data_IF_257993317524
#
_entry.id   IF_257993317524
#
_cell.length_a   1.000
_cell.length_b   1.000
_cell.length_c   1.000
_cell.angle_alpha   90.00
_cell.angle_beta   90.00
_cell.angle_gamma   90.00
#
_symmetry.space_group_name_H-M   'P 1'
#
loop_
_entity.id
_entity.type
_entity.pdbx_description
1 polymer ?
#
# COMPACT_ATOMS: atom_id res chain seq x y z
N UNK A 1 -5.58 39.48 27.32
CA UNK A 1 -5.58 39.17 26.20
C UNK A 1 -7.17 39.23 25.82
N UNK A 2 -8.03 40.07 25.06
CA UNK A 2 -9.19 40.08 24.77
C UNK A 2 -9.95 38.56 23.91
N UNK A 3 -11.63 38.36 24.62
CA UNK A 3 -12.18 36.92 23.79
C UNK A 3 -12.03 36.86 22.52
N UNK A 4 -12.11 37.70 22.14
CA UNK A 4 -12.04 37.79 20.36
C UNK A 4 -10.84 37.87 19.94
N UNK A 5 -9.47 38.34 20.16
CA UNK A 5 -8.29 37.64 20.14
C UNK A 5 -8.32 36.48 20.16
N UNK A 6 -8.37 35.65 21.51
CA UNK A 6 -8.12 34.40 21.80
C UNK A 6 -9.30 33.62 20.59
N UNK A 7 -9.99 33.49 20.51
CA UNK A 7 -11.53 33.20 19.36
C UNK A 7 -10.79 33.37 17.88
N UNK A 8 -9.97 34.49 17.61
CA UNK A 8 -8.99 34.65 16.09
C UNK A 8 -7.68 33.97 16.34
N UNK A 9 -7.19 33.47 17.28
CA UNK A 9 -5.83 32.43 17.44
C UNK A 9 -6.27 31.27 17.06
N UNK A 10 -7.59 30.96 17.69
CA UNK A 10 -7.99 29.48 17.90
C UNK A 10 -8.65 29.42 16.55
N UNK A 11 -9.16 29.98 15.96
CA UNK A 11 -9.69 29.86 14.29
C UNK A 11 -8.16 29.57 13.17
N UNK A 12 -7.37 30.34 13.54
CA UNK A 12 -6.31 30.30 12.47
C UNK A 12 -5.51 28.97 12.76
N UNK A 13 -5.15 28.57 14.20
CA UNK A 13 -4.79 27.08 14.34
C UNK A 13 -5.20 26.23 13.58
N UNK A 14 -7.01 26.32 14.31
CA UNK A 14 -7.85 24.95 13.47
C UNK A 14 -7.51 24.86 12.08
N UNK A 15 -7.95 26.23 11.43
CA UNK A 15 -7.74 26.05 10.23
C UNK A 15 -6.22 25.73 9.48
N UNK A 16 -5.29 26.21 10.07
CA UNK A 16 -4.24 25.79 9.44
C UNK A 16 -3.92 24.33 10.13
N UNK A 17 -3.93 23.78 11.51
CA UNK A 17 -4.54 21.88 11.49
C UNK A 17 -5.17 21.18 10.35
N UNK A 18 -6.43 22.01 9.95
CA UNK A 18 -7.37 21.44 8.72
C UNK A 18 -6.68 21.21 7.48
N UNK A 19 -5.76 22.34 6.82
CA UNK A 19 -5.03 22.57 5.70
C UNK A 19 -3.83 21.54 5.87
N UNK A 20 -3.32 21.36 6.71
CA UNK A 20 -2.70 20.24 7.07
C UNK A 20 -2.56 19.16 6.64
N UNK A 21 -3.65 18.85 8.13
CA UNK A 21 -3.93 17.24 8.09
C UNK A 21 -5.14 16.58 7.39
N UNK A 22 -6.10 17.94 7.20
CA UNK A 22 -7.37 17.53 6.35
C UNK A 22 -7.29 17.54 5.14
N UNK A 23 -5.83 17.27 4.25
CA UNK A 23 -5.95 17.58 2.67
C UNK A 23 -6.35 16.63 2.04
N UNK A 24 -7.04 15.02 2.48
CA UNK A 24 -7.95 14.22 2.14
C UNK A 24 -9.24 14.52 2.17
N UNK A 25 -9.67 15.42 2.84
CA UNK A 25 -11.38 16.28 3.41
C UNK A 25 -11.61 17.01 2.10
N UNK A 26 -10.79 18.16 1.85
CA UNK A 26 -10.78 19.22 0.94
C UNK A 26 -9.88 19.12 -0.44
N UNK A 27 -9.02 17.99 -0.56
CA UNK A 27 -8.61 17.78 -1.89
C UNK A 27 -9.32 17.01 -2.81
N UNK A 28 -10.40 16.18 -2.88
CA UNK A 28 -11.08 15.53 -4.03
C UNK A 28 -12.01 16.67 -4.28
N UNK A 29 -12.66 17.68 -3.64
CA UNK A 29 -13.15 18.86 -4.23
C UNK A 29 -12.06 20.03 -5.25
N UNK A 30 -11.10 20.42 -4.41
CA UNK A 30 -10.12 20.96 -5.22
C UNK A 30 -9.57 20.29 -7.09
N UNK A 31 -9.12 19.04 -6.56
CA UNK A 31 -9.55 17.74 -7.93
C UNK A 31 -10.31 18.11 -8.65
N UNK A 32 -11.52 18.09 -8.37
CA UNK A 32 -12.80 18.56 -9.18
C UNK A 32 -12.56 19.40 -10.04
N UNK A 33 -11.79 20.75 -9.68
CA UNK A 33 -12.27 22.00 -10.22
C UNK A 33 -10.72 21.92 -11.11
N UNK A 34 -9.50 21.32 -10.68
CA UNK A 34 -8.46 21.32 -11.45
C UNK A 34 -8.43 20.32 -12.41
N UNK A 35 -9.40 19.26 -12.56
CA UNK A 35 -9.53 18.53 -13.50
C UNK A 35 -8.50 17.22 -12.97
N UNK A 36 -8.35 15.71 -14.08
CA UNK A 36 -7.83 14.83 -13.60
C UNK A 36 -6.63 15.47 -13.37
N UNK A 37 -5.55 14.46 -12.41
CA UNK A 37 -4.52 14.85 -12.82
C UNK A 37 -3.37 13.96 -13.27
N UNK A 38 -2.25 14.00 -13.59
CA UNK A 38 -1.20 12.67 -13.55
C UNK A 38 -0.33 12.24 -12.76
N UNK A 39 0.08 11.09 -12.81
CA UNK A 39 1.42 10.91 -11.76
C UNK A 39 2.44 12.08 -11.37
N UNK A 40 2.76 12.32 -12.55
CA UNK A 40 4.18 13.11 -12.83
C UNK A 40 3.85 14.59 -12.06
N UNK A 41 2.16 15.34 -12.32
CA UNK A 41 1.58 16.36 -11.46
C UNK A 41 1.40 16.02 -10.28
N UNK A 42 0.76 15.06 -9.93
CA UNK A 42 0.54 14.65 -8.07
C UNK A 42 2.56 14.34 -7.61
N UNK A 43 3.20 13.94 -8.26
CA UNK A 43 3.96 13.59 -7.68
C UNK A 43 4.99 15.14 -7.43
N UNK A 44 5.06 16.10 -8.38
CA UNK A 44 5.35 17.30 -7.99
C UNK A 44 5.26 17.97 -7.15
N UNK A 45 3.24 17.96 -6.40
CA UNK A 45 2.29 18.35 -5.40
C UNK A 45 3.25 17.55 -4.12
N UNK A 46 3.98 16.46 -4.22
CA UNK A 46 4.13 15.69 -2.73
C UNK A 46 5.43 15.34 -2.43
N UNK A 47 6.38 15.52 -3.64
CA UNK A 47 7.65 14.65 -3.39
C UNK A 47 8.71 15.57 -2.54
N UNK A 48 8.43 16.48 -1.92
CA UNK A 48 9.33 17.33 -0.77
C UNK A 48 9.07 17.19 0.27
N UNK A 49 7.44 16.83 0.44
CA UNK A 49 6.96 16.73 2.17
C UNK A 49 7.63 14.79 1.94
N UNK A 50 7.49 14.18 0.86
CA UNK A 50 7.67 12.84 1.09
C UNK A 50 9.36 12.55 1.48
N UNK A 51 10.24 13.56 0.81
CA UNK A 51 11.59 12.98 0.70
C UNK A 51 12.02 13.63 2.51
N UNK A 52 11.45 15.00 3.09
CA UNK A 52 11.51 15.22 4.14
C UNK A 52 11.30 14.01 5.15
N UNK A 53 10.00 13.19 5.07
CA UNK A 53 9.72 12.17 6.01
C UNK A 53 10.69 10.94 5.63
N UNK A 54 11.16 10.57 4.57
CA UNK A 54 11.82 9.61 4.23
C UNK A 54 13.24 9.51 4.18
N UNK A 55 13.74 10.81 4.15
CA UNK A 55 15.35 10.55 4.02
C UNK A 55 16.49 9.96 4.70
N UNK A 56 15.88 10.01 6.19
CA UNK A 56 16.33 9.72 7.66
C UNK A 56 16.11 7.76 6.99
N UNK A 57 15.11 7.51 6.52
CA UNK A 57 14.86 5.97 6.02
C UNK A 57 15.82 5.55 4.80
N UNK A 58 15.57 6.24 3.85
CA UNK A 58 16.25 6.30 2.32
C UNK A 58 17.77 6.11 3.35
N UNK A 59 18.34 7.14 3.85
CA UNK A 59 19.62 7.13 4.54
C UNK A 59 20.31 5.85 4.99
N UNK A 60 19.40 4.98 6.03
CA UNK A 60 19.67 3.83 6.45
C UNK A 60 19.54 2.92 5.42
N UNK A 61 19.15 2.64 4.42
CA UNK A 61 18.67 1.78 3.52
C UNK A 61 20.32 2.01 2.66
N UNK A 62 21.01 3.23 2.30
CA UNK A 62 21.92 3.75 2.01
C UNK A 62 21.58 4.21 0.59
N UNK A 63 20.44 4.87 0.70
CA UNK A 63 20.24 6.14 -0.52
C UNK A 63 20.36 7.52 0.71
N UNK A 64 21.17 7.99 -0.04
CA UNK A 64 21.76 9.66 0.26
C UNK A 64 21.02 10.59 0.04
N UNK A 65 20.78 10.67 -1.43
CA UNK A 65 20.23 12.28 -2.57
C UNK A 65 19.42 11.29 -3.30
N UNK A 66 18.81 9.88 -3.42
CA UNK A 66 17.87 9.86 -4.53
C UNK A 66 16.93 8.58 -4.13
N UNK A 67 15.87 7.99 -4.55
CA UNK A 67 15.30 7.19 -3.95
C UNK A 67 15.48 5.31 -4.79
N UNK A 68 15.34 4.76 -4.42
CA UNK A 68 15.57 2.91 -5.06
C UNK A 68 15.02 2.72 -6.41
N UNK A 69 15.54 2.39 -7.34
CA UNK A 69 14.95 2.04 -8.88
C UNK A 69 14.67 0.90 -8.92
N UNK A 70 14.88 -0.30 -7.53
CA UNK A 70 14.11 -1.36 -7.08
C UNK A 70 13.57 -1.46 -5.81
N UNK A 71 12.19 -1.46 -5.70
CA UNK A 71 11.59 -1.81 -4.27
C UNK A 71 10.52 -3.20 -4.23
N UNK A 72 10.72 -3.67 -3.23
CA UNK A 72 9.56 -5.08 -3.00
C UNK A 72 8.56 -3.92 -1.61
N UNK A 73 7.03 -4.34 -2.24
CA UNK A 73 5.79 -4.24 -1.66
C UNK A 73 5.57 -5.40 -0.53
N UNK A 74 5.96 -5.46 0.54
CA UNK A 74 5.19 -6.52 1.44
C UNK A 74 4.21 -6.29 2.55
N UNK A 75 3.27 -7.09 2.12
CA UNK A 75 2.06 -6.79 3.10
C UNK A 75 1.45 -8.18 3.95
N UNK A 76 1.84 -8.03 5.30
CA UNK A 76 1.66 -9.01 6.06
C UNK A 76 -0.06 -8.94 6.75
N UNK A 77 -1.14 -9.71 6.64
CA UNK A 77 -2.31 -9.46 6.66
C UNK A 77 -2.47 -9.74 8.84
N UNK A 78 -2.08 -10.65 8.86
CA UNK A 78 -1.96 -10.51 10.79
C UNK A 78 -1.25 -9.44 11.49
N UNK A 79 0.08 -9.35 10.50
CA UNK A 79 0.73 -8.26 11.81
C UNK A 79 -0.42 -6.61 11.45
N UNK A 80 -0.90 -6.77 9.88
CA UNK A 80 -1.31 -5.69 9.53
C UNK A 80 -0.35 -4.50 9.45
N UNK A 81 0.04 -4.93 8.75
CA UNK A 81 1.62 -4.16 8.04
C UNK A 81 2.15 -4.33 6.46
N UNK A 82 2.57 -2.85 6.33
CA UNK A 82 2.82 -2.68 4.75
C UNK A 82 4.58 -2.76 5.10
N UNK A 83 5.33 -3.44 4.66
CA UNK A 83 6.97 -3.05 4.47
C UNK A 83 7.23 -2.69 3.27
N UNK A 84 8.07 -1.57 2.76
CA UNK A 84 8.73 -1.26 1.74
C UNK A 84 10.27 -1.47 2.00
N UNK A 85 10.66 -2.73 0.95
CA UNK A 85 12.09 -2.97 0.91
C UNK A 85 12.86 -2.20 0.06
N UNK A 86 13.78 -1.99 0.10
CA UNK A 86 14.76 -1.73 -1.57
C UNK A 86 15.69 -2.36 -1.54
N UNK A 87 15.80 -3.10 -3.33
CA UNK A 87 16.77 -3.53 -3.72
C UNK A 87 17.77 -3.44 -4.45
N UNK A 88 18.75 -3.67 -4.26
CA UNK A 88 20.27 -3.52 -5.49
C UNK A 88 21.08 -4.23 -5.33
N UNK A 89 22.76 -4.27 -5.75
CA UNK A 89 23.54 -4.59 -5.75
C UNK A 89 24.05 -5.59 -4.27
N UNK A 90 23.70 -4.04 -3.01
CA UNK A 90 24.19 -4.59 -2.04
C UNK A 90 22.87 -5.75 -0.85
N UNK A 91 21.65 -6.22 -1.75
CA UNK A 91 20.77 -6.89 -1.29
C UNK A 91 19.59 -6.15 -1.12
N UNK A 92 18.79 -6.78 -0.32
CA UNK A 92 17.47 -6.42 -0.11
C UNK A 92 17.30 -5.26 1.49
N UNK A 93 16.82 -4.26 1.58
CA UNK A 93 17.20 -3.77 2.76
C UNK A 93 15.47 -3.18 2.74
N UNK A 94 15.15 -3.09 4.38
CA UNK A 94 13.97 -2.30 4.82
C UNK A 94 13.93 -0.77 4.77
N UNK A 95 13.40 -0.37 3.86
CA UNK A 95 13.14 1.03 4.24
C UNK A 95 12.28 1.59 5.27
N UNK A 96 11.28 1.35 5.57
CA UNK A 96 9.62 1.54 6.37
C UNK A 96 8.61 0.98 6.35
N UNK A 97 8.17 0.55 7.88
CA UNK A 97 6.74 0.04 7.65
C UNK A 97 5.86 1.36 7.90
N UNK A 98 4.42 0.23 7.20
CA UNK A 98 3.35 1.42 7.48
C UNK A 98 2.13 0.89 8.09
N UNK A 99 1.38 0.63 9.04
CA UNK A 99 0.37 0.31 9.81
C UNK A 99 -0.94 0.31 8.94
N UNK A 100 -1.66 -0.82 8.77
CA UNK A 100 -2.79 -0.76 8.29
C UNK A 100 -3.98 0.02 9.04
N UNK A 101 -4.66 0.95 7.91
CA UNK A 101 -5.60 1.84 9.34
C UNK A 101 -7.04 0.95 9.15
N UNK A 102 -6.89 0.14 8.43
CA UNK A 102 -7.82 -0.84 8.39
C UNK A 102 -7.73 -2.04 7.73
N UNK A 103 -8.58 -3.12 8.54
CA UNK A 103 -8.68 -4.65 7.97
C UNK A 103 -10.11 -5.41 7.82
N UNK A 104 -10.65 -6.16 6.70
CA UNK A 104 -11.21 -6.76 6.42
C UNK A 104 -10.98 -8.36 6.06
N UNK A 105 -11.94 -9.16 6.46
CA UNK A 105 -11.50 -10.78 6.21
C UNK A 105 -11.06 -10.87 6.88
N UNK A 106 -10.43 -12.64 6.68
CA UNK A 106 -9.38 -13.22 7.88
C UNK A 106 -8.38 -13.59 7.44
N UNK A 107 -7.27 -14.24 7.87
CA UNK A 107 -6.26 -15.10 6.98
C UNK A 107 -6.84 -15.89 6.16
N UNK A 108 -6.10 -16.15 4.53
CA UNK A 108 -6.34 -17.19 3.80
C UNK A 108 -6.69 -16.41 2.11
N UNK A 109 -6.50 -16.60 1.26
CA UNK A 109 -6.77 -16.03 0.14
C UNK A 109 -8.13 -15.22 -0.61
N UNK A 110 -8.08 -14.45 -1.23
CA UNK A 110 -9.55 -14.17 -2.17
C UNK A 110 -9.36 -14.98 -3.04
N UNK A 111 -11.08 -15.43 -2.79
CA UNK A 111 -11.38 -16.71 -3.90
C UNK A 111 -12.32 -16.12 -4.90
N UNK A 112 -13.38 -15.10 -4.08
CA UNK A 112 -14.23 -14.61 -5.39
C UNK A 112 -14.84 -13.08 -4.72
N UNK A 113 -15.37 -11.79 -5.94
CA UNK A 113 -15.40 -10.77 -5.58
C UNK A 113 -16.27 -10.77 -4.50
N UNK A 114 -16.89 -10.01 -3.72
CA UNK A 114 -16.96 -9.69 -2.80
C UNK A 114 -17.31 -10.32 -1.07
N UNK A 115 -15.91 -11.62 -1.31
CA UNK A 115 -15.89 -12.35 -0.21
C UNK A 115 -14.90 -11.46 1.21
N UNK A 116 -14.48 -9.96 0.57
CA UNK A 116 -14.08 -8.80 1.22
C UNK A 116 -12.24 -9.67 1.92
N UNK A 117 -12.07 -10.32 1.13
CA UNK A 117 -10.72 -11.03 1.51
C UNK A 117 -9.71 -10.17 0.28
N UNK A 118 -8.48 -9.28 1.51
CA UNK A 118 -7.23 -9.40 0.66
C UNK A 118 -6.60 -10.33 0.37
N UNK A 119 -6.45 -10.75 -1.00
CA UNK A 119 -5.79 -11.88 -1.82
C UNK A 119 -4.27 -11.84 -1.09
N UNK A 120 -3.44 -13.41 -1.21
CA UNK A 120 -2.45 -13.68 -0.96
C UNK A 120 -1.89 -14.36 -1.81
N UNK A 121 -0.45 -13.92 -2.21
CA UNK A 121 0.20 -14.45 -3.29
C UNK A 121 1.24 -13.50 -3.27
N UNK A 122 1.90 -13.48 -4.69
CA UNK A 122 3.06 -13.08 -5.34
C UNK A 122 2.60 -12.25 -6.49
N UNK A 123 2.39 -10.91 -6.64
CA UNK A 123 2.06 -10.10 -7.53
C UNK A 123 3.08 -9.00 -7.86
N UNK A 124 2.36 -7.96 -8.72
CA UNK A 124 3.21 -7.20 -9.43
C UNK A 124 2.21 -5.99 -9.08
N UNK A 125 2.93 -4.20 -9.16
CA UNK A 125 1.95 -2.99 -9.32
C UNK A 125 1.48 -3.00 -10.84
N UNK A 126 0.32 -2.74 -10.85
CA UNK A 126 -0.27 -2.62 -12.42
C UNK A 126 -0.40 -0.88 -12.82
N UNK A 127 -0.80 -0.53 -12.04
CA UNK A 127 -0.65 1.12 -12.06
C UNK A 127 -1.13 1.80 -11.06
N UNK A 128 -0.48 2.92 -11.27
CA UNK A 128 -0.73 4.17 -10.04
C UNK A 128 -1.82 5.21 -10.58
N UNK A 129 -2.51 5.33 -9.50
CA UNK A 129 -3.90 6.06 -9.72
C UNK A 129 -3.77 7.14 -8.70
N UNK A 130 -3.51 8.55 -9.12
CA UNK A 130 -3.11 9.83 -8.47
C UNK A 130 -5.03 10.70 -8.50
N UNK A 131 -6.42 9.63 -8.75
CA UNK A 131 -7.23 10.22 -8.65
C UNK A 131 -8.03 9.65 -8.03
N UNK A 132 -7.98 8.84 -7.25
CA UNK A 132 -8.25 7.81 -6.57
C UNK A 132 -9.22 8.33 -5.58
N UNK A 133 -10.58 7.74 -5.19
CA UNK A 133 -11.60 8.06 -4.17
C UNK A 133 -11.00 7.74 -3.09
N UNK A 134 -9.92 7.26 -2.95
CA UNK A 134 -9.52 6.82 -1.22
C UNK A 134 -7.67 7.79 -1.67
N UNK A 135 -7.58 9.21 -1.99
CA UNK A 135 -6.93 9.77 -1.86
C UNK A 135 -5.80 9.45 -3.25
N UNK A 136 -4.96 8.48 -2.76
CA UNK A 136 -4.06 7.66 -3.52
C UNK A 136 -4.05 6.39 -3.84
N UNK A 137 -4.10 6.04 -4.93
CA UNK A 137 -3.86 4.22 -5.03
C UNK A 137 -3.03 3.20 -5.90
N UNK A 138 -2.50 2.50 -5.45
CA UNK A 138 -1.95 1.73 -6.23
C UNK A 138 -2.59 0.09 -6.57
N UNK A 139 -2.35 0.05 -8.05
CA UNK A 139 -3.43 -1.36 -8.46
C UNK A 139 -2.36 -2.47 -7.86
N UNK A 140 -2.62 -3.45 -7.78
CA UNK A 140 -1.94 -4.75 -7.61
C UNK A 140 -2.86 -5.82 -8.52
N UNK A 141 -2.16 -6.69 -9.08
CA UNK A 141 -2.03 -7.83 -10.57
C UNK A 141 -2.86 -8.62 -9.98
N UNK A 142 -3.89 -8.64 -8.46
CA UNK A 142 -4.68 -9.82 -8.53
C UNK A 142 -5.97 -9.71 -9.55
N UNK A 143 -6.64 -10.80 -10.05
CA UNK A 143 -5.76 -12.22 -9.93
C UNK A 143 -4.74 -12.84 -10.84
N UNK A 144 -4.21 -13.13 -9.87
CA UNK A 144 -2.35 -13.86 -10.86
C UNK A 144 -2.55 -15.33 -11.45
N UNK A 145 -2.00 -15.65 -12.08
CA UNK A 145 -2.28 -16.95 -12.94
C UNK A 145 -2.12 -18.42 -11.90
N UNK A 146 -1.57 -17.56 -10.62
CA UNK A 146 -2.12 -19.13 -9.48
C UNK A 146 -3.17 -18.95 -8.90
N UNK A 147 -4.07 -17.44 -8.43
CA UNK A 147 -5.11 -17.68 -8.03
C UNK A 147 -6.02 -18.16 -9.39
N UNK A 148 -6.06 -18.04 -10.41
CA UNK A 148 -6.55 -18.49 -11.74
C UNK A 148 -6.80 -19.55 -11.85
N UNK A 149 -5.70 -20.62 -11.72
CA UNK A 149 -5.02 -22.05 -11.60
C UNK A 149 -6.01 -22.54 -10.68
N UNK A 150 -6.08 -22.05 -9.61
CA UNK A 150 -6.63 -22.39 -8.18
C UNK A 150 -8.73 -22.55 -7.80
N UNK A 151 -9.23 -21.43 -8.81
CA UNK A 151 -10.56 -20.64 -8.96
C UNK A 151 -11.26 -22.31 -9.54
N UNK A 152 -12.67 -22.25 -8.77
CA UNK A 152 -13.60 -23.34 -9.21
C UNK A 152 -14.74 -22.19 -9.87
N UNK A 153 -14.60 -20.89 -10.05
CA UNK A 153 -15.52 -20.14 -10.98
C UNK A 153 -15.91 -20.76 -12.58
N UNK A 154 -16.47 -20.11 -12.60
CA UNK A 154 -16.89 -20.55 -14.39
C UNK A 154 -16.36 -19.39 -15.32
N UNK A 155 -16.25 -18.26 -14.53
CA UNK A 155 -15.94 -17.19 -14.90
C UNK A 155 -14.58 -16.39 -14.33
N UNK A 156 -13.54 -16.20 -14.65
CA UNK A 156 -12.40 -15.24 -14.17
C UNK A 156 -12.59 -14.27 -13.41
N UNK A 157 -13.77 -13.33 -14.49
CA UNK A 157 -14.56 -12.17 -14.10
C UNK A 157 -15.11 -12.38 -12.27
N UNK A 158 -15.43 -13.13 -11.86
CA UNK A 158 -16.07 -13.72 -10.79
C UNK A 158 -15.18 -13.49 -9.77
N UNK A 159 -14.03 -13.79 -10.21
CA UNK A 159 -12.79 -13.62 -8.76
C UNK A 159 -12.95 -12.07 -8.42
N UNK A 160 -13.39 -11.12 -9.54
CA UNK A 160 -12.87 -9.68 -8.91
C UNK A 160 -11.72 -9.04 -9.35
N UNK A 161 -11.49 -7.80 -9.19
CA UNK A 161 -9.86 -7.26 -9.73
C UNK A 161 -9.69 -6.22 -9.01
N UNK A 162 -10.72 -5.67 -8.06
CA UNK A 162 -10.23 -4.19 -7.80
C UNK A 162 -9.29 -4.20 -6.39
N UNK A 163 -8.39 -4.81 -6.17
CA UNK A 163 -7.22 -5.10 -5.26
C UNK A 163 -6.46 -3.68 -5.08
N UNK A 164 -6.44 -3.04 -4.14
CA UNK A 164 -5.19 -1.26 -3.76
C UNK A 164 -4.28 -1.72 -2.75
N UNK A 165 -3.32 -0.82 -2.72
CA UNK A 165 -2.79 -0.43 -2.00
C UNK A 165 -3.34 1.27 -2.23
N UNK A 166 -4.29 2.21 -0.29
CA UNK A 166 -4.62 3.20 -1.07
C UNK A 166 -4.92 4.06 0.34
N UNK A 167 -5.07 5.34 0.38
CA UNK A 167 -5.22 5.96 1.48
C UNK A 167 -6.54 6.11 2.28
N UNK A 168 -6.33 6.78 3.33
CA UNK A 168 -7.69 6.86 3.90
C UNK A 168 -7.65 5.89 5.12
N UNK A 169 -9.02 5.53 5.66
CA UNK A 169 -8.88 4.39 6.57
C UNK A 169 -10.10 3.32 6.33
N UNK A 170 -11.07 3.14 5.15
CA UNK A 170 -12.20 2.67 5.12
C UNK A 170 -11.96 1.42 3.83
N UNK A 171 -12.32 0.38 4.22
CA UNK A 171 -11.56 -0.98 3.03
C UNK A 171 -12.56 -1.84 3.13
N UNK A 172 -12.91 -2.58 1.87
CA UNK A 172 -13.90 -3.78 2.15
C UNK A 172 -12.49 -4.93 1.26
N UNK A 173 -11.47 -5.16 1.35
CA UNK A 173 -10.83 -6.34 0.25
C UNK A 173 -9.21 -5.26 -0.17
N UNK A 174 -9.50 -4.56 0.27
CA UNK A 174 -8.04 -3.72 0.27
C UNK A 174 -6.75 -3.45 0.65
N UNK A 175 -5.97 -2.57 0.86
CA UNK A 175 -5.17 -2.39 1.98
C UNK A 175 -5.01 -0.71 2.52
N UNK A 176 -5.63 -0.25 3.40
CA UNK A 176 -5.76 0.65 3.24
C UNK A 176 -4.15 1.09 4.61
N UNK A 177 -3.47 2.06 4.31
CA UNK A 177 -2.29 3.01 5.07
C UNK A 177 -2.55 3.98 5.82
N UNK A 178 -3.61 4.86 5.21
CA UNK A 178 -3.88 6.71 5.25
C UNK A 178 -2.77 7.63 3.99
N UNK A 179 -3.28 8.80 4.59
CA UNK A 179 -2.89 9.83 3.41
C UNK A 179 -1.20 9.83 3.65
N UNK A 180 -0.82 9.79 4.39
CA UNK A 180 0.66 10.30 4.53
C UNK A 180 1.60 9.23 4.01
N UNK A 181 1.29 7.95 4.49
CA UNK A 181 2.11 6.56 4.23
C UNK A 181 1.83 6.25 2.33
N UNK A 182 0.42 6.92 2.26
CA UNK A 182 0.57 6.55 0.18
C UNK A 182 1.22 7.49 0.00
N UNK A 183 1.37 8.57 0.27
CA UNK A 183 2.17 9.38 -0.68
C UNK A 183 3.38 9.21 -0.55
N UNK A 184 3.86 8.53 0.40
CA UNK A 184 5.61 7.55 1.00
C UNK A 184 5.68 6.61 -0.09
N UNK A 185 4.65 5.48 -0.02
CA UNK A 185 4.43 4.09 -0.68
C UNK A 185 4.27 4.75 -1.94
N UNK A 186 3.86 5.63 -2.67
CA UNK A 186 3.01 6.21 -4.27
C UNK A 186 4.58 6.73 -4.93
N UNK A 187 5.28 7.35 -4.36
CA UNK A 187 6.53 8.06 -4.61
C UNK A 187 7.26 7.29 -4.86
N UNK A 188 7.56 5.96 -3.84
CA UNK A 188 8.63 5.20 -4.05
C UNK A 188 8.15 4.31 -5.00
N UNK A 189 7.23 4.00 -5.43
CA UNK A 189 6.41 2.95 -6.24
C UNK A 189 6.76 3.59 -7.52
N UNK A 190 6.36 5.07 -7.67
CA UNK A 190 6.63 5.67 -8.95
C UNK A 190 8.42 5.82 -9.43
N UNK A 191 9.02 5.88 -8.59
CA UNK A 191 10.38 5.75 -8.57
C UNK A 191 10.98 4.67 -9.03
N UNK A 192 10.79 3.21 -9.17
CA UNK A 192 10.78 1.71 -9.28
C UNK A 192 9.88 1.23 -10.44
N UNK A 193 8.85 2.07 -10.63
CA UNK A 193 8.08 1.54 -11.49
C UNK A 193 8.31 1.17 -12.87
N UNK A 194 9.20 1.50 -13.71
CA UNK A 194 10.12 0.74 -14.57
C UNK A 194 11.06 -0.34 -14.58
N UNK A 195 11.00 -0.88 -13.40
CA UNK A 195 11.83 -2.36 -12.92
C UNK A 195 10.95 -2.84 -13.13
N UNK A 196 9.50 -2.89 -12.42
CA UNK A 196 8.69 -3.66 -12.05
C UNK A 196 8.53 -3.42 -10.58
N UNK A 197 7.37 -3.53 -9.41
CA UNK A 197 7.46 -3.35 -8.44
C UNK A 197 6.77 -4.57 -7.93
N UNK A 198 7.46 -5.64 -7.19
CA UNK A 198 6.71 -6.89 -6.80
C UNK A 198 6.02 -6.76 -5.24
N UNK A 199 4.81 -7.43 -5.67
CA UNK A 199 3.89 -7.45 -3.91
C UNK A 199 3.74 -8.78 -3.84
N UNK A 200 4.00 -8.46 -2.43
CA UNK A 200 3.76 -10.04 -2.14
C UNK A 200 3.11 -9.53 -0.65
N UNK A 201 1.62 -10.26 -0.68
CA UNK A 201 0.57 -10.23 0.01
C UNK A 201 0.78 -11.39 0.96
N UNK A 202 1.12 -11.94 2.50
CA UNK A 202 1.19 -12.57 3.08
C UNK A 202 -0.04 -12.72 3.92
N UNK A 203 -0.26 -14.13 4.68
CA UNK A 203 -1.27 -14.17 5.90
C UNK A 203 -0.31 -14.22 6.91
N UNK A 204 0.90 -14.15 7.15
CA UNK A 204 2.03 -13.01 8.47
C UNK A 204 2.96 -13.54 8.39
N UNK A 205 3.87 -12.65 8.69
CA UNK A 205 5.43 -12.71 8.93
C UNK A 205 5.89 -14.41 9.30
N UNK A 206 6.28 -14.96 8.11
CA UNK A 206 6.80 -16.40 8.01
C UNK A 206 8.31 -16.57 8.62
N UNK A 207 9.47 -15.19 8.75
CA UNK A 207 10.51 -14.85 9.42
C UNK A 207 10.12 -15.42 10.73
N UNK A 208 9.08 -14.92 11.32
CA UNK A 208 9.05 -14.66 13.26
C UNK A 208 7.99 -15.64 13.33
N UNK A 209 7.11 -16.26 12.40
CA UNK A 209 6.07 -17.14 12.73
C UNK A 209 6.16 -18.53 11.86
N UNK A 210 6.42 -19.05 11.65
CA UNK A 210 6.86 -20.46 10.75
C UNK A 210 5.22 -21.11 10.41
N UNK A 211 4.68 -21.50 11.31
CA UNK A 211 3.72 -21.75 11.24
C UNK A 211 2.51 -21.91 9.84
N UNK A 212 1.62 -22.38 9.47
CA UNK A 212 1.25 -22.23 7.61
C UNK A 212 -0.50 -22.21 8.63
N UNK A 213 -1.40 -20.60 8.77
CA UNK A 213 -2.93 -21.09 8.71
C UNK A 213 -3.38 -22.60 8.21
N UNK A 214 -4.26 -23.01 8.84
CA UNK A 214 -5.38 -23.80 7.92
C UNK A 214 -6.19 -22.83 7.51
N UNK A 215 -6.69 -23.30 6.32
CA UNK A 215 -7.79 -22.38 5.93
C UNK A 215 -9.26 -23.49 5.31
N UNK A 216 -10.39 -23.44 5.89
CA UNK A 216 -11.29 -24.08 5.95
C UNK A 216 -11.43 -24.06 4.22
N UNK A 217 -11.73 -25.00 3.52
CA UNK A 217 -12.39 -25.32 2.23
C UNK A 217 -11.27 -25.12 1.53
N UNK A 218 -10.16 -24.89 1.82
CA UNK A 218 -8.83 -25.02 0.66
C UNK A 218 -7.83 -26.15 1.13
N UNK A 219 -7.48 -26.89 0.12
CA UNK A 219 -6.51 -28.18 0.33
C UNK A 219 -5.40 -27.66 -0.17
N UNK A 220 -4.95 -26.30 -0.89
CA UNK A 220 -3.61 -25.83 -2.14
C UNK A 220 -3.01 -25.01 -0.81
N UNK A 221 -3.38 -24.73 0.54
CA UNK A 221 -3.00 -23.31 0.97
C UNK A 221 -1.69 -23.20 1.37
N UNK A 222 -1.47 -24.87 1.30
CA UNK A 222 0.22 -25.53 1.45
C UNK A 222 1.28 -25.26 0.66
N UNK A 223 0.84 -24.91 -0.52
CA UNK A 223 1.82 -24.85 -2.04
C UNK A 223 0.95 -23.34 -1.97
N UNK A 224 0.64 -22.19 -1.48
CA UNK A 224 0.68 -20.80 -1.54
C UNK A 224 1.13 -20.31 -0.50
N UNK A 225 1.18 -21.08 0.62
CA UNK A 225 2.38 -20.68 1.80
C UNK A 225 3.74 -20.86 1.62
N UNK A 226 4.19 -22.00 0.65
CA UNK A 226 5.19 -22.12 0.12
C UNK A 226 6.27 -21.10 -0.73
N UNK A 227 5.47 -21.12 -1.32
CA UNK A 227 6.07 -19.55 -2.79
C UNK A 227 5.79 -18.72 -2.01
N UNK A 228 4.76 -17.99 -1.17
CA UNK A 228 4.94 -16.78 -0.28
C UNK A 228 6.34 -16.86 0.50
N UNK A 229 6.17 -18.11 1.41
CA UNK A 229 7.54 -18.27 2.66
C UNK A 229 8.80 -18.23 1.01
N UNK A 230 8.76 -18.71 0.48
CA UNK A 230 10.23 -18.73 -0.20
C UNK A 230 10.83 -16.86 -0.68
N UNK A 231 9.74 -16.52 -1.19
CA UNK A 231 10.01 -14.70 -1.01
C UNK A 231 10.43 -14.43 -0.40
N UNK A 232 9.86 -14.71 0.61
CA UNK A 232 10.05 -13.87 2.15
C UNK A 232 11.32 -13.87 2.28
N UNK A 233 12.17 -15.58 2.44
CA UNK A 233 13.39 -15.54 2.93
C UNK A 233 14.50 -14.54 2.13
N UNK A 234 13.94 -14.28 0.97
CA UNK A 234 14.69 -13.09 0.71
C UNK A 234 15.13 -11.54 1.49
N UNK A 235 14.24 -11.12 1.65
CA UNK A 235 13.61 -10.44 2.89
C UNK A 235 14.83 -10.38 4.41
N UNK A 236 16.46 -10.53 4.20
CA UNK A 236 17.04 -10.46 4.72
C UNK A 236 17.00 -9.43 5.79
#
# INVERSE_FOLDING_TARGET
MTRNRLLGIGLIIAVTIFLKYGRSVYMPFVNKMKGSQTVESRIDDIQVDVWNRLENNLNLAGYKMDYPKEIILVAFKEERVLQVYSKDYNGVKLIKEYPFTAFSGELGPKLKEGDKQIPEGIYEVEYLNPNSSFYLSIKVSYPNEFDKSKTKLSNIADMGGDIFIHGKSATIGCIPIGDEAIEEVFVLTQKAINNGVKVIISPRDFRTNSEYPKIIGIDWENELYDRIRNEIKTLK
#
